data_IF_668589072363
#
_entry.id   IF_668589072363
#
_cell.length_a   1.000
_cell.length_b   1.000
_cell.length_c   1.000
_cell.angle_alpha   90.00
_cell.angle_beta   90.00
_cell.angle_gamma   90.00
#
_symmetry.space_group_name_H-M   'P 1'
#
loop_
_entity.id
_entity.type
_entity.pdbx_description
1 polymer ?
#
# COMPACT_ATOMS: atom_id res chain seq x y z
N UNK A 1 -11.51 6.39 -7.50
CA UNK A 1 -10.64 5.10 -7.59
C UNK A 1 -10.87 4.32 -8.76
N UNK A 2 -10.42 3.15 -9.04
CA UNK A 2 -10.86 2.60 -10.44
C UNK A 2 -12.22 1.67 -10.43
N UNK A 3 -13.11 2.40 -10.91
CA UNK A 3 -14.43 1.94 -10.70
C UNK A 3 -15.05 0.70 -11.87
N UNK A 4 -15.29 -0.58 -11.64
CA UNK A 4 -16.34 -1.37 -12.76
C UNK A 4 -17.55 -0.67 -13.35
N UNK A 5 -18.37 -0.78 -14.39
CA UNK A 5 -19.42 -0.79 -14.28
C UNK A 5 -19.77 -1.66 -16.07
N UNK A 6 -20.68 -1.85 -16.40
CA UNK A 6 -21.01 -2.78 -17.78
C UNK A 6 -20.31 -2.11 -18.71
N UNK A 7 -20.03 -2.95 -19.91
CA UNK A 7 -18.94 -2.29 -20.58
C UNK A 7 -20.00 -2.01 -21.54
N UNK A 8 -19.85 -1.10 -22.50
CA UNK A 8 -21.04 -0.96 -23.62
C UNK A 8 -21.20 -0.93 -25.05
N UNK A 9 -21.54 -0.23 -25.84
CA UNK A 9 -21.25 -0.60 -27.26
C UNK A 9 -19.83 0.89 -27.75
N UNK A 10 -20.59 2.11 -26.81
CA UNK A 10 -19.57 3.52 -26.84
C UNK A 10 -18.37 2.73 -26.40
N UNK A 11 -17.76 2.25 -25.36
CA UNK A 11 -17.10 1.68 -25.22
C UNK A 11 -16.26 0.73 -25.63
N UNK A 12 -16.56 -0.18 -26.37
CA UNK A 12 -15.72 -1.16 -27.22
C UNK A 12 -14.94 -0.27 -28.47
N UNK A 13 -15.75 0.54 -29.14
CA UNK A 13 -15.58 1.65 -30.21
C UNK A 13 -14.30 2.11 -29.40
N UNK A 14 -14.65 2.69 -28.26
CA UNK A 14 -13.52 3.53 -27.80
C UNK A 14 -11.58 2.89 -27.78
N UNK A 15 -12.24 1.55 -27.00
CA UNK A 15 -10.81 0.59 -26.73
C UNK A 15 -10.47 0.16 -27.83
N UNK A 16 -10.81 -0.21 -28.95
CA UNK A 16 -10.44 -0.43 -30.63
C UNK A 16 -9.54 0.54 -31.15
N UNK A 17 -10.02 1.89 -30.57
CA UNK A 17 -9.14 3.19 -30.89
C UNK A 17 -8.02 3.31 -29.86
N UNK A 18 -7.82 2.91 -28.96
CA UNK A 18 -6.72 2.87 -28.09
C UNK A 18 -5.44 2.81 -28.80
N UNK A 19 -4.32 3.82 -28.46
CA UNK A 19 -3.09 3.76 -29.14
C UNK A 19 -2.33 1.98 -29.10
N UNK A 20 -1.19 1.86 -29.43
CA UNK A 20 -1.17 0.52 -29.26
C UNK A 20 0.01 0.44 -28.10
N UNK A 21 0.09 -0.62 -27.70
CA UNK A 21 1.09 -0.34 -26.69
C UNK A 21 2.54 -0.47 -26.80
N UNK A 22 3.23 -0.15 -26.22
CA UNK A 22 5.10 0.18 -26.44
C UNK A 22 5.60 -1.24 -26.30
N UNK A 23 6.79 -1.01 -26.68
CA UNK A 23 7.68 -2.06 -26.41
C UNK A 23 7.27 -3.66 -26.51
N UNK A 24 7.84 -4.18 -25.27
CA UNK A 24 7.84 -5.68 -25.24
C UNK A 24 6.36 -6.07 -24.88
N UNK A 25 5.47 -5.09 -24.64
CA UNK A 25 3.80 -5.47 -25.06
C UNK A 25 2.72 -4.82 -26.32
N UNK A 26 3.99 -4.76 -27.26
CA UNK A 26 2.97 -4.76 -28.56
C UNK A 26 2.38 -5.79 -29.38
N UNK A 27 3.34 -7.01 -28.49
CA UNK A 27 2.57 -7.93 -29.16
C UNK A 27 1.03 -8.43 -28.81
N UNK A 28 1.08 -8.17 -27.46
CA UNK A 28 -0.56 -7.70 -26.89
C UNK A 28 -1.44 -7.07 -27.77
N UNK A 29 -1.05 -6.50 -28.51
CA UNK A 29 -2.08 -5.16 -29.39
C UNK A 29 -3.28 -6.05 -29.45
N UNK A 30 -3.00 -7.29 -30.83
CA UNK A 30 -3.80 -7.74 -31.49
C UNK A 30 -5.29 -7.82 -30.40
N UNK A 31 -5.16 -8.13 -29.14
CA UNK A 31 -6.48 -8.03 -27.98
C UNK A 31 -7.83 -7.48 -28.39
N UNK A 32 -7.15 -6.23 -28.80
CA UNK A 32 -8.02 -5.05 -28.61
C UNK A 32 -8.48 -4.62 -29.97
N UNK A 33 -8.07 -4.79 -31.08
CA UNK A 33 -8.45 -4.69 -32.05
C UNK A 33 -9.62 -5.66 -33.05
N UNK A 34 -9.89 -5.54 -33.83
CA UNK A 34 -11.04 -6.16 -34.74
C UNK A 34 -10.49 -7.96 -34.85
N UNK A 35 -11.34 -8.62 -34.14
CA UNK A 35 -11.66 -10.11 -34.30
C UNK A 35 -10.56 -10.34 -33.24
N UNK A 36 -9.96 -9.43 -32.25
CA UNK A 36 -9.09 -9.82 -30.94
C UNK A 36 -10.06 -10.62 -30.50
N UNK A 37 -9.36 -10.99 -28.94
CA UNK A 37 -10.28 -11.66 -28.02
C UNK A 37 -10.88 -10.58 -26.98
N UNK A 38 -11.32 -9.54 -27.10
CA UNK A 38 -12.11 -9.16 -27.01
C UNK A 38 -13.72 -9.08 -27.35
N UNK A 39 -13.30 -9.05 -28.75
CA UNK A 39 -14.64 -9.35 -29.99
C UNK A 39 -14.85 -11.21 -29.37
N UNK A 40 -13.59 -11.53 -29.61
CA UNK A 40 -13.79 -13.18 -29.47
C UNK A 40 -14.80 -13.25 -28.18
N UNK A 41 -14.57 -12.85 -26.90
CA UNK A 41 -15.05 -13.49 -25.86
C UNK A 41 -16.28 -12.88 -25.74
N UNK A 42 -16.65 -12.14 -26.33
CA UNK A 42 -18.04 -11.00 -26.15
C UNK A 42 -19.08 -12.01 -26.54
N UNK A 43 -18.65 -12.45 -28.22
CA UNK A 43 -19.73 -12.96 -29.30
C UNK A 43 -19.40 -14.53 -29.13
N UNK A 44 -18.26 -15.42 -28.50
CA UNK A 44 -18.30 -17.22 -27.90
C UNK A 44 -18.86 -17.21 -26.68
N UNK A 45 -20.21 -17.86 -26.45
CA UNK A 45 -20.62 -18.36 -24.81
C UNK A 45 -21.48 -17.28 -23.63
N UNK A 46 -20.97 -17.39 -23.16
CA UNK A 46 -21.69 -16.34 -21.34
C UNK A 46 -20.46 -15.81 -21.46
N UNK A 47 -20.78 -14.52 -21.31
CA UNK A 47 -19.51 -13.42 -21.06
C UNK A 47 -20.33 -12.16 -19.80
N UNK A 48 -19.45 -11.79 -19.04
CA UNK A 48 -20.09 -10.69 -18.32
C UNK A 48 -18.87 -9.92 -18.50
N UNK A 49 -18.82 -8.56 -19.26
CA UNK A 49 -17.42 -7.81 -19.35
C UNK A 49 -17.66 -6.54 -19.04
N UNK A 50 -16.74 -5.65 -17.94
CA UNK A 50 -16.58 -4.43 -17.58
C UNK A 50 -15.57 -3.47 -18.18
N UNK A 51 -16.46 -2.41 -17.74
CA UNK A 51 -15.30 -1.43 -18.21
C UNK A 51 -14.77 -0.62 -17.07
N UNK A 52 -13.56 -0.71 -16.92
CA UNK A 52 -12.76 0.00 -16.06
C UNK A 52 -12.37 1.66 -15.94
N UNK A 53 -13.06 2.59 -15.44
CA UNK A 53 -13.28 3.69 -15.36
C UNK A 53 -12.39 4.83 -14.02
N UNK A 54 -11.28 5.91 -14.80
CA UNK A 54 -10.79 6.28 -13.78
C UNK A 54 -11.53 8.12 -13.81
N UNK A 55 -12.10 8.76 -12.82
CA UNK A 55 -13.47 9.18 -12.59
C UNK A 55 -14.12 8.94 -14.17
N UNK A 56 -14.21 10.26 -15.12
CA UNK A 56 -14.77 9.99 -16.20
C UNK A 56 -14.62 9.60 -17.40
N UNK A 57 -12.94 8.64 -17.25
CA UNK A 57 -11.91 8.40 -18.52
C UNK A 57 -12.20 7.00 -18.16
N UNK A 58 -12.66 6.17 -19.36
CA UNK A 58 -12.14 4.40 -20.02
C UNK A 58 -10.53 4.85 -20.07
N UNK A 59 -10.42 3.38 -18.46
CA UNK A 59 -8.97 3.61 -18.13
C UNK A 59 -8.50 1.63 -18.76
N UNK A 60 -9.44 1.16 -18.97
CA UNK A 60 -9.44 -0.76 -19.16
C UNK A 60 -10.75 -1.38 -19.15
N UNK A 61 -10.75 -2.80 -19.26
CA UNK A 61 -11.82 -3.17 -19.21
C UNK A 61 -11.31 -4.90 -18.74
N UNK A 62 -12.69 -5.56 -18.12
CA UNK A 62 -12.26 -6.93 -17.41
C UNK A 62 -13.62 -7.87 -17.95
N UNK A 63 -13.23 -8.47 -18.16
CA UNK A 63 -13.77 -9.51 -18.54
C UNK A 63 -14.08 -11.18 -17.80
N UNK A 64 -15.32 -11.75 -17.30
CA UNK A 64 -15.36 -13.32 -16.96
C UNK A 64 -16.22 -13.76 -18.14
N UNK A 65 -15.65 -15.03 -18.64
CA UNK A 65 -16.54 -15.82 -19.32
C UNK A 65 -16.67 -17.38 -18.91
N UNK A 66 -17.88 -17.39 -18.59
CA UNK A 66 -18.10 -19.02 -18.97
C UNK A 66 -17.57 -20.04 -19.35
N UNK A 67 -16.85 -20.69 -19.03
CA UNK A 67 -16.46 -22.45 -19.39
C UNK A 67 -16.68 -23.68 -18.87
N UNK A 68 -17.29 -23.21 -17.61
CA UNK A 68 -18.00 -24.58 -16.89
C UNK A 68 -18.95 -24.22 -16.62
N UNK A 69 -19.52 -24.76 -15.42
CA UNK A 69 -20.86 -24.53 -14.70
C UNK A 69 -20.62 -24.17 -13.93
N UNK A 70 -20.18 -23.91 -12.99
CA UNK A 70 -19.40 -23.01 -12.03
C UNK A 70 -18.25 -22.05 -12.43
N UNK A 71 -17.59 -22.29 -13.60
CA UNK A 71 -16.21 -21.83 -14.24
C UNK A 71 -16.34 -20.37 -14.62
N UNK A 72 -15.45 -19.75 -14.41
CA UNK A 72 -14.48 -18.97 -15.82
C UNK A 72 -13.45 -18.21 -16.18
N UNK A 73 -13.24 -18.32 -17.12
CA UNK A 73 -11.72 -17.96 -17.71
C UNK A 73 -11.61 -16.01 -17.62
N UNK A 74 -10.98 -15.33 -16.40
CA UNK A 74 -10.75 -14.44 -15.98
C UNK A 74 -9.46 -13.51 -17.26
N UNK A 75 -9.64 -12.48 -17.98
CA UNK A 75 -9.63 -11.48 -18.55
C UNK A 75 -9.19 -9.71 -18.24
N UNK A 76 -7.85 -9.33 -18.45
CA UNK A 76 -8.11 -7.77 -18.09
C UNK A 76 -7.02 -7.24 -19.36
N UNK A 77 -7.61 -5.54 -19.68
CA UNK A 77 -6.68 -5.32 -20.42
C UNK A 77 -6.87 -4.03 -19.95
N UNK A 78 -5.32 -3.00 -19.87
CA UNK A 78 -5.51 -1.37 -19.35
C UNK A 78 -5.02 -0.65 -20.49
N UNK A 79 -5.30 0.65 -20.58
CA UNK A 79 -4.76 1.73 -21.36
C UNK A 79 -3.66 1.42 -21.34
N UNK A 80 -2.72 1.58 -22.67
CA UNK A 80 -1.16 1.47 -22.56
C UNK A 80 -0.52 2.32 -22.03
N UNK A 81 -0.91 3.80 -21.38
CA UNK A 81 -0.70 4.81 -20.38
C UNK A 81 -0.75 4.45 -18.97
N UNK A 82 -2.18 3.80 -19.07
CA UNK A 82 -2.22 2.99 -17.25
C UNK A 82 -2.00 2.09 -17.21
N UNK A 83 -1.01 1.17 -17.75
CA UNK A 83 -0.27 0.26 -17.25
C UNK A 83 0.86 0.88 -16.64
N UNK A 84 1.55 -0.27 -15.80
CA UNK A 84 2.70 0.56 -14.81
C UNK A 84 1.90 1.36 -13.09
N UNK A 85 0.54 1.72 -13.12
CA UNK A 85 0.25 2.41 -11.83
C UNK A 85 -0.50 1.99 -11.29
N UNK A 86 -0.12 0.22 -11.15
CA UNK A 86 -0.83 -0.21 -10.24
C UNK A 86 -2.46 -0.70 -10.11
N UNK A 87 -3.44 -0.15 -11.14
CA UNK A 87 -4.65 -0.50 -11.33
C UNK A 87 -4.87 -1.92 -11.09
N UNK A 88 -4.36 -2.73 -12.34
CA UNK A 88 -4.52 -3.91 -12.25
C UNK A 88 -4.74 -4.95 -11.22
N UNK A 89 -4.00 -4.83 -10.29
CA UNK A 89 -4.55 -5.49 -8.52
C UNK A 89 -6.01 -5.47 -7.92
N UNK A 90 -6.36 -3.88 -7.90
CA UNK A 90 -7.49 -3.57 -7.45
C UNK A 90 -8.77 -4.12 -8.57
N UNK A 91 -8.33 -3.91 -9.83
CA UNK A 91 -9.79 -4.50 -10.92
C UNK A 91 -9.83 -5.97 -10.83
N UNK A 92 -8.31 -6.78 -10.59
CA UNK A 92 -8.62 -8.15 -10.39
C UNK A 92 -9.09 -8.52 -9.32
N UNK A 93 -9.06 -8.28 -8.26
CA UNK A 93 -9.95 -8.32 -7.01
C UNK A 93 -11.53 -7.85 -7.25
N UNK A 94 -11.21 -6.89 -7.71
CA UNK A 94 -13.43 -6.30 -8.17
C UNK A 94 -13.79 -7.35 -8.70
N UNK A 95 -13.05 -7.67 -9.67
CA UNK A 95 -13.42 -8.54 -10.85
C UNK A 95 -13.84 -10.44 -10.21
N UNK A 96 -12.93 -10.83 -9.76
CA UNK A 96 -13.04 -11.91 -8.54
C UNK A 96 -14.24 -11.95 -7.92
N UNK A 97 -14.33 -10.84 -7.20
CA UNK A 97 -15.58 -10.61 -6.23
C UNK A 97 -17.02 -10.91 -7.14
N UNK A 98 -16.89 -9.65 -8.34
CA UNK A 98 -18.17 -10.01 -8.73
C UNK A 98 -18.35 -11.72 -9.51
N UNK A 99 -17.60 -12.01 -9.66
CA UNK A 99 -17.38 -13.52 -10.48
C UNK A 99 -18.13 -14.29 -9.63
N UNK A 100 -17.14 -14.74 -7.85
CA UNK A 100 -17.57 -15.77 -7.05
C UNK A 100 -18.95 -15.28 -6.50
N UNK A 101 -19.43 -14.06 -6.34
CA UNK A 101 -20.41 -13.48 -5.19
C UNK A 101 -21.84 -13.13 -6.13
N UNK A 102 -21.69 -12.69 -7.57
CA UNK A 102 -23.02 -12.00 -8.28
C UNK A 102 -22.98 -13.52 -9.43
N UNK A 103 -22.29 -13.69 -9.79
CA UNK A 103 -22.45 -15.16 -11.13
C UNK A 103 -22.40 -16.48 -10.57
N UNK A 104 -21.76 -16.68 -8.94
CA UNK A 104 -21.28 -17.68 -8.38
C UNK A 104 -20.84 -19.20 -8.83
N UNK A 105 -19.58 -18.30 -9.57
CA UNK A 105 -18.39 -19.23 -9.70
C UNK A 105 -17.67 -20.06 -8.49
N UNK A 106 -17.23 -20.91 -8.70
CA UNK A 106 -16.33 -21.83 -7.86
C UNK A 106 -14.76 -21.84 -7.74
N UNK A 107 -14.73 -21.17 -9.52
CA UNK A 107 -13.35 -21.30 -9.79
C UNK A 107 -13.21 -20.31 -10.81
N UNK A 108 -12.17 -19.74 -11.04
CA UNK A 108 -11.84 -18.68 -11.85
C UNK A 108 -10.38 -18.52 -12.25
N UNK A 109 -9.95 -19.23 -13.52
CA UNK A 109 -8.86 -18.97 -14.15
C UNK A 109 -8.54 -18.31 -15.18
N UNK A 110 -6.87 -18.01 -15.69
CA UNK A 110 -6.17 -17.54 -16.23
C UNK A 110 -5.69 -17.96 -17.27
N UNK A 111 -5.29 -17.24 -18.21
CA UNK A 111 -3.54 -17.62 -19.04
C UNK A 111 -3.19 -16.14 -19.23
N UNK A 112 -1.87 -16.19 -18.77
CA UNK A 112 -0.66 -15.01 -19.03
C UNK A 112 0.72 -15.85 -19.61
N UNK A 113 1.16 -14.68 -20.36
CA UNK A 113 2.27 -14.60 -21.67
C UNK A 113 3.22 -15.03 -20.49
N UNK A 114 4.41 -15.76 -20.61
CA UNK A 114 5.15 -16.22 -20.02
C UNK A 114 6.06 -15.47 -19.87
N UNK A 115 6.01 -14.57 -21.30
CA UNK A 115 7.08 -13.35 -20.95
C UNK A 115 6.38 -11.92 -20.28
N UNK A 116 5.72 -12.17 -19.50
CA UNK A 116 4.76 -11.40 -19.19
C UNK A 116 5.04 -11.37 -17.21
N UNK A 117 6.03 -11.08 -16.65
CA UNK A 117 6.33 -11.66 -15.30
C UNK A 117 6.33 -10.37 -14.43
N UNK A 118 5.40 -9.35 -14.82
CA UNK A 118 4.93 -8.53 -14.06
C UNK A 118 3.99 -9.19 -14.12
N UNK A 119 2.47 -9.48 -14.60
CA UNK A 119 1.42 -10.10 -14.65
C UNK A 119 1.32 -11.09 -13.50
N UNK A 120 2.31 -12.42 -14.03
CA UNK A 120 2.41 -13.11 -13.10
C UNK A 120 2.54 -13.13 -11.62
N UNK A 121 3.43 -11.98 -11.70
CA UNK A 121 3.85 -11.99 -9.66
C UNK A 121 2.49 -11.09 -9.12
N UNK A 122 1.71 -10.49 -9.82
CA UNK A 122 0.35 -9.70 -9.81
C UNK A 122 -0.40 -11.01 -9.41
N UNK A 123 -0.63 -11.59 -10.05
CA UNK A 123 -1.90 -13.14 -10.01
C UNK A 123 -1.13 -13.76 -8.82
N UNK A 124 0.11 -14.06 -8.72
CA UNK A 124 0.68 -14.71 -7.61
C UNK A 124 0.32 -13.91 -6.46
N UNK A 125 0.34 -12.88 -6.07
CA UNK A 125 -0.06 -12.31 -5.00
C UNK A 125 -1.53 -12.23 -4.43
N UNK A 126 -2.06 -12.20 -5.45
CA UNK A 126 -3.35 -12.08 -5.13
C UNK A 126 -3.81 -13.64 -4.71
N UNK A 127 -3.42 -14.31 -5.36
CA UNK A 127 -3.72 -15.44 -4.56
C UNK A 127 -3.63 -16.84 -5.84
N UNK A 128 -3.67 -16.16 -6.76
CA UNK A 128 -3.84 -17.51 -7.97
C UNK A 128 -2.36 -18.46 -8.16
N UNK A 129 -3.20 -19.67 -7.82
CA UNK A 129 -1.60 -20.79 -8.20
C UNK A 129 -1.88 -21.25 -9.46
N UNK A 130 -0.40 -21.37 -9.90
CA UNK A 130 0.13 -21.78 -10.81
C UNK A 130 0.11 -23.26 -11.40
N UNK A 131 -1.14 -23.41 -12.47
CA UNK A 131 -1.27 -24.93 -12.97
C UNK A 131 -0.42 -25.62 -13.41
N UNK A 132 0.52 -24.59 -14.34
CA UNK A 132 1.85 -24.85 -15.82
C UNK A 132 1.64 -24.62 -16.35
N UNK A 133 1.83 -24.77 -17.64
CA UNK A 133 2.16 -24.11 -18.93
C UNK A 133 0.89 -24.82 -19.75
N UNK A 134 0.55 -23.98 -20.85
CA UNK A 134 0.17 -24.23 -22.05
C UNK A 134 -0.01 -23.74 -23.21
N UNK A 135 0.12 -23.89 -24.64
CA UNK A 135 0.46 -23.05 -25.90
C UNK A 135 -0.64 -22.85 -26.32
N UNK A 136 -0.64 -21.95 -27.19
CA UNK A 136 -2.11 -21.56 -27.95
C UNK A 136 -1.44 -20.96 -29.17
N UNK A 137 -2.32 -20.83 -30.39
CA UNK A 137 -1.89 -20.36 -31.34
C UNK A 137 -2.79 -18.91 -31.60
N UNK A 138 -1.61 -17.70 -31.59
CA UNK A 138 -1.96 -16.40 -31.99
C UNK A 138 -1.50 -15.66 -33.07
N UNK A 139 -2.13 -15.47 -33.84
CA UNK A 139 -2.15 -14.78 -35.10
C UNK A 139 -1.18 -15.91 -36.02
N UNK A 140 -1.38 -17.30 -35.83
CA UNK A 140 -0.92 -18.27 -36.61
C UNK A 140 0.56 -18.44 -35.85
N UNK A 141 1.30 -17.68 -34.81
CA UNK A 141 2.11 -17.72 -34.06
C UNK A 141 1.93 -18.86 -32.44
N UNK A 142 2.81 -19.55 -32.40
CA UNK A 142 2.85 -20.60 -30.86
C UNK A 142 3.53 -19.00 -30.23
N UNK A 143 2.39 -19.02 -29.22
CA UNK A 143 2.61 -18.40 -27.54
C UNK A 143 2.57 -19.65 -26.29
N UNK A 144 3.76 -19.04 -25.88
CA UNK A 144 3.99 -19.99 -24.66
C UNK A 144 2.82 -18.94 -23.07
N UNK A 145 2.08 -19.20 -22.71
CA UNK A 145 1.25 -19.13 -21.37
C UNK A 145 1.40 -19.89 -20.11
N UNK A 146 1.30 -19.35 -19.21
CA UNK A 146 0.95 -19.52 -17.41
C UNK A 146 -0.50 -20.13 -17.15
N UNK A 147 -1.28 -21.16 -17.16
CA UNK A 147 -2.23 -21.63 -16.66
C UNK A 147 -2.34 -21.17 -15.00
N UNK A 148 -3.11 -20.16 -14.81
CA UNK A 148 -3.34 -19.81 -13.48
C UNK A 148 -4.78 -20.10 -13.24
N UNK A 149 -5.06 -20.36 -11.69
CA UNK A 149 -6.57 -20.18 -11.55
C UNK A 149 -6.54 -20.13 -9.75
N UNK A 150 -7.96 -19.45 -9.14
CA UNK A 150 -7.96 -19.45 -7.76
C UNK A 150 -9.62 -19.66 -7.62
N UNK A 151 -9.80 -20.66 -6.05
CA UNK A 151 -11.04 -20.80 -6.42
C UNK A 151 -11.94 -20.38 -4.86
N UNK A 152 -12.97 -19.65 -4.84
CA UNK A 152 -14.09 -18.82 -4.13
C UNK A 152 -13.63 -19.38 -2.91
N UNK A 153 -13.19 -20.89 -2.25
CA UNK A 153 -12.80 -21.67 -1.18
C UNK A 153 -11.19 -20.64 -1.20
N UNK A 154 -10.27 -20.45 -1.89
CA UNK A 154 -9.12 -20.17 -1.65
C UNK A 154 -8.72 -18.85 -1.70
N UNK A 155 -10.21 -17.59 -2.38
CA UNK A 155 -10.06 -16.45 -1.91
C UNK A 155 -10.67 -16.25 0.00
N UNK A 156 -11.59 -16.95 -0.21
CA UNK A 156 -12.40 -16.90 1.46
C UNK A 156 -11.27 -17.08 2.40
N UNK A 157 -10.80 -18.18 2.82
CA UNK A 157 -9.28 -17.94 2.98
C UNK A 157 -8.61 -17.19 3.32
N UNK A 158 -8.12 -16.11 2.03
CA UNK A 158 -7.62 -15.30 2.68
C UNK A 158 -8.18 -13.87 2.37
N UNK A 159 -9.35 -13.96 2.90
CA UNK A 159 -9.83 -13.26 3.55
C UNK A 159 -10.09 -12.37 2.57
N UNK A 160 -10.30 -11.94 1.49
CA UNK A 160 -10.18 -11.06 0.10
C UNK A 160 -12.09 -11.17 0.07
N UNK A 161 -13.20 -10.59 0.60
CA UNK A 161 -14.40 -10.42 0.40
C UNK A 161 -15.37 -9.64 0.85
N UNK A 162 -16.02 -8.54 1.13
CA UNK A 162 -16.25 -7.81 -0.11
C UNK A 162 -17.61 -6.52 0.36
N UNK A 163 -16.56 -5.08 -0.18
CA UNK A 163 -17.47 -3.97 -0.09
C UNK A 163 -18.63 -3.71 -0.22
N UNK A 164 -19.69 -3.58 0.61
CA UNK A 164 -20.96 -2.52 0.47
C UNK A 164 -22.31 -3.56 0.53
N UNK A 165 -22.73 -4.16 1.56
CA UNK A 165 -23.77 -3.99 2.33
C UNK A 165 -23.75 -4.33 3.75
N UNK A 166 -23.94 -2.94 4.56
CA UNK A 166 -23.57 -2.46 5.65
C UNK A 166 -25.64 -3.27 6.08
N UNK A 167 -25.80 -4.04 6.64
CA UNK A 167 -26.58 -4.17 7.62
C UNK A 167 -26.02 -4.42 8.90
N UNK A 168 -26.34 -3.34 9.95
CA UNK A 168 -25.79 -3.06 11.28
C UNK A 168 -25.12 -4.60 12.19
N UNK A 169 -25.38 -5.71 11.76
CA UNK A 169 -25.39 -6.71 12.53
C UNK A 169 -24.54 -7.93 11.62
N UNK A 170 -23.65 -8.55 12.09
CA UNK A 170 -22.82 -9.37 12.05
C UNK A 170 -21.87 -8.98 10.98
N UNK A 171 -20.58 -8.91 11.00
CA UNK A 171 -19.24 -9.02 9.70
C UNK A 171 -18.90 -10.16 10.33
N UNK A 172 -17.79 -11.19 9.49
CA UNK A 172 -16.99 -11.58 9.94
C UNK A 172 -15.86 -10.62 10.72
N UNK A 173 -15.62 -11.00 11.27
CA UNK A 173 -14.51 -10.08 11.99
C UNK A 173 -13.55 -9.87 11.31
N UNK A 174 -12.67 -9.28 10.84
CA UNK A 174 -11.39 -9.15 9.72
C UNK A 174 -10.08 -8.94 11.08
N UNK A 175 -9.28 -10.06 11.21
CA UNK A 175 -8.86 -10.12 12.04
C UNK A 175 -8.27 -8.56 12.36
N UNK A 176 -8.00 -8.27 13.27
CA UNK A 176 -7.53 -6.74 13.32
C UNK A 176 -6.19 -6.80 12.92
N UNK A 177 -5.63 -5.25 12.05
CA UNK A 177 -4.29 -5.68 10.98
C UNK A 177 -3.52 -6.04 12.49
N UNK A 178 -2.30 -6.58 11.76
CA UNK A 178 -1.10 -6.95 12.97
C UNK A 178 -0.58 -5.64 12.76
N UNK A 179 -0.83 -4.84 14.06
CA UNK A 179 -0.14 -3.47 14.01
C UNK A 179 1.23 -3.69 14.64
N UNK A 180 1.86 -2.93 14.72
CA UNK A 180 2.74 -2.32 15.63
C UNK A 180 3.64 -1.38 15.17
N UNK A 181 3.42 -0.76 16.88
CA UNK A 181 3.92 0.72 17.10
C UNK A 181 5.19 0.57 17.10
N UNK A 182 6.31 1.55 16.24
CA UNK A 182 7.36 1.00 16.10
C UNK A 182 7.82 2.81 16.84
N UNK A 183 8.84 3.08 17.49
CA UNK A 183 9.17 4.17 18.63
C UNK A 183 10.96 4.88 18.02
N UNK A 184 10.83 5.80 16.95
CA UNK A 184 12.04 5.93 16.09
C UNK A 184 12.70 7.03 16.95
N UNK A 185 13.85 6.62 17.43
CA UNK A 185 15.28 7.31 18.10
C UNK A 185 14.65 8.43 18.84
N UNK A 186 13.61 8.28 20.04
CA UNK A 186 13.30 8.99 21.00
C UNK A 186 14.82 9.01 22.05
N UNK A 187 15.94 10.09 21.61
CA UNK A 187 17.35 9.65 22.36
C UNK A 187 17.36 11.51 23.16
N UNK A 188 17.94 11.15 23.89
CA UNK A 188 17.88 12.86 24.50
C UNK A 188 18.67 13.99 23.93
N UNK A 189 19.46 13.49 23.03
CA UNK A 189 20.28 14.69 22.09
C UNK A 189 18.82 15.37 21.43
N UNK A 190 18.31 15.29 21.13
CA UNK A 190 16.50 15.79 20.61
C UNK A 190 15.98 16.32 21.57
N UNK A 191 16.24 16.35 23.21
CA UNK A 191 14.98 16.69 23.64
C UNK A 191 16.26 18.53 24.62
N UNK A 192 16.85 18.99 24.06
CA UNK A 192 17.80 20.57 24.39
C UNK A 192 19.46 19.69 24.13
N UNK A 193 19.61 18.70 23.73
CA UNK A 193 21.02 18.46 23.23
C UNK A 193 21.45 19.44 21.68
N UNK A 194 22.18 17.88 21.61
CA UNK A 194 22.85 19.22 20.35
C UNK A 194 22.37 19.33 18.48
N UNK A 195 20.97 18.60 18.47
CA UNK A 195 20.03 18.28 17.54
C UNK A 195 18.47 18.51 18.00
N UNK A 196 18.03 19.71 19.15
CA UNK A 196 17.09 19.76 19.47
C UNK A 196 15.95 19.79 18.81
N UNK A 197 14.56 18.93 18.80
CA UNK A 197 13.84 19.01 17.79
C UNK A 197 12.86 20.55 18.20
N UNK A 198 12.40 21.28 17.22
CA UNK A 198 11.69 22.29 17.48
C UNK A 198 10.10 23.02 16.80
N UNK A 199 10.04 21.43 16.00
CA UNK A 199 8.55 21.34 15.82
C UNK A 199 7.97 19.43 15.12
N UNK A 200 6.70 19.82 16.19
CA UNK A 200 5.57 20.15 16.83
C UNK A 200 7.03 20.47 18.44
N UNK A 201 6.40 21.28 19.34
CA UNK A 201 6.86 21.46 20.61
C UNK A 201 7.32 20.00 21.06
N UNK A 202 8.53 19.73 21.42
CA UNK A 202 8.88 18.31 21.99
C UNK A 202 7.92 18.16 22.52
N UNK A 203 8.00 18.57 24.04
CA UNK A 203 7.46 18.06 24.88
C UNK A 203 5.81 17.33 24.96
N UNK A 204 5.22 18.33 23.96
CA UNK A 204 3.99 17.80 22.72
C UNK A 204 4.34 16.29 22.78
N UNK A 205 5.16 16.63 21.55
CA UNK A 205 5.91 15.46 20.50
C UNK A 205 5.65 13.79 21.80
N UNK A 206 6.79 14.36 22.89
CA UNK A 206 7.05 13.31 24.02
C UNK A 206 5.73 12.70 24.93
N UNK A 207 4.85 13.57 25.11
CA UNK A 207 4.17 13.19 25.82
C UNK A 207 3.11 12.27 24.97
N UNK A 208 2.21 12.59 23.73
CA UNK A 208 2.15 12.00 22.83
C UNK A 208 3.14 10.77 22.43
N UNK A 209 3.70 10.56 22.27
CA UNK A 209 4.71 9.20 22.14
C UNK A 209 4.60 8.05 23.37
N UNK A 210 4.54 8.65 24.70
CA UNK A 210 4.09 8.01 25.86
C UNK A 210 2.54 7.62 25.56
N UNK A 211 2.00 8.23 25.31
CA UNK A 211 0.46 8.08 25.06
C UNK A 211 0.54 6.52 24.51
N UNK A 212 0.82 6.92 23.27
CA UNK A 212 1.03 5.79 22.16
C UNK A 212 1.62 4.60 22.85
N UNK A 213 2.83 4.76 23.12
CA UNK A 213 2.96 3.30 23.94
C UNK A 213 2.22 2.72 25.11
N UNK A 214 1.82 3.57 25.67
CA UNK A 214 0.54 3.18 27.00
C UNK A 214 -0.86 2.54 25.92
N UNK A 215 -1.26 2.87 25.11
CA UNK A 215 -2.26 2.46 24.33
C UNK A 215 -2.09 1.58 23.92
N UNK A 216 -0.62 1.44 22.80
CA UNK A 216 -0.57 0.65 22.06
C UNK A 216 -0.16 -1.33 23.28
N UNK A 217 -0.13 -1.00 24.35
CA UNK A 217 0.02 -1.74 25.29
C UNK A 217 -0.89 -2.35 25.92
N UNK A 218 -1.99 -1.50 25.88
CA UNK A 218 -2.94 -1.94 26.66
C UNK A 218 -4.14 -2.27 25.17
N UNK A 219 -3.79 -2.06 24.31
CA UNK A 219 -4.79 -2.98 23.38
C UNK A 219 -3.51 -4.12 22.55
N UNK A 220 -2.18 -4.53 23.41
CA UNK A 220 -1.74 -5.36 22.60
C UNK A 220 -0.98 -5.39 21.39
N UNK A 221 -0.98 -4.27 20.72
CA UNK A 221 -0.25 -3.94 19.78
C UNK A 221 1.54 -3.96 20.39
N UNK A 222 2.41 -4.74 19.47
CA UNK A 222 3.64 -4.95 20.00
C UNK A 222 4.17 -3.46 19.85
N UNK A 223 5.41 -3.00 20.52
CA UNK A 223 5.45 -1.68 20.84
C UNK A 223 7.23 -2.58 20.55
N UNK A 224 8.08 -1.73 19.57
CA UNK A 224 9.53 -1.95 18.94
C UNK A 224 9.92 -0.72 19.22
N UNK A 225 10.72 -0.33 19.99
CA UNK A 225 12.09 0.49 20.18
C UNK A 225 13.29 0.79 19.23
N UNK A 226 13.41 1.39 18.29
CA UNK A 226 14.73 1.81 17.88
C UNK A 226 15.96 2.83 18.49
N UNK A 227 16.89 2.44 18.62
CA UNK A 227 18.04 3.51 18.99
C UNK A 227 18.96 3.48 18.13
N UNK A 228 19.17 4.96 16.91
CA UNK A 228 20.47 5.19 16.20
C UNK A 228 21.84 5.48 17.19
N UNK A 229 22.36 4.43 16.67
CA UNK A 229 23.89 5.12 17.38
C UNK A 229 25.09 5.02 16.72
N UNK A 230 25.66 6.14 16.48
CA UNK A 230 27.05 6.84 15.75
C UNK A 230 28.43 6.55 16.35
N UNK A 231 29.68 6.49 15.60
CA UNK A 231 30.63 5.78 15.93
C UNK A 231 30.90 6.81 17.55
N UNK A 232 31.68 6.39 18.27
CA UNK A 232 32.39 7.26 19.08
C UNK A 232 33.00 8.67 18.67
N UNK A 233 32.89 9.44 19.36
CA UNK A 233 33.23 10.76 18.86
C UNK A 233 32.65 11.26 17.69
N UNK A 234 31.39 10.84 17.31
CA UNK A 234 29.94 11.76 16.94
C UNK A 234 29.75 12.81 17.54
N UNK A 235 29.04 13.35 16.40
CA UNK A 235 28.75 15.46 16.69
C UNK A 235 27.34 15.07 17.98
N UNK A 236 26.98 13.74 17.62
CA UNK A 236 25.50 14.11 17.89
C UNK A 236 25.28 12.15 18.50
N UNK A 237 24.56 11.67 19.07
CA UNK A 237 24.40 10.43 19.48
C UNK A 237 25.43 9.22 19.17
N UNK A 238 26.60 9.73 20.03
CA UNK A 238 27.75 9.43 19.79
C UNK A 238 27.58 8.23 20.68
N UNK A 239 27.56 6.71 20.51
CA UNK A 239 28.25 5.59 21.43
C UNK A 239 29.09 6.01 22.69
N UNK A 240 28.24 5.68 24.14
CA UNK A 240 29.00 6.09 25.16
C UNK A 240 28.39 7.04 25.94
N UNK A 241 27.70 8.10 24.74
CA UNK A 241 27.10 9.45 25.62
C UNK A 241 25.81 9.20 26.33
N UNK A 242 25.43 10.22 27.58
CA UNK A 242 23.94 10.27 27.82
C UNK A 242 23.25 11.03 26.49
N UNK A 243 23.81 11.89 25.50
CA UNK A 243 22.88 11.99 24.46
C UNK A 243 22.27 10.88 23.15
N UNK A 244 23.07 9.88 23.54
CA UNK A 244 22.61 8.51 22.50
C UNK A 244 21.83 7.58 23.36
N UNK A 245 21.41 7.53 24.59
CA UNK A 245 20.97 7.25 25.56
C UNK A 245 19.31 7.64 25.40
N UNK A 246 18.06 6.67 25.38
CA UNK A 246 16.81 6.67 25.02
C UNK A 246 16.26 7.64 25.95
N UNK A 247 15.10 8.16 26.13
CA UNK A 247 14.90 9.23 26.79
C UNK A 247 13.79 8.51 27.72
N UNK A 248 13.90 9.02 29.02
CA UNK A 248 12.89 8.36 30.36
C UNK A 248 11.94 8.01 29.66
N UNK A 249 10.74 8.74 28.66
CA UNK A 249 9.46 8.49 28.05
C UNK A 249 9.34 7.10 27.76
N UNK A 250 10.47 6.71 27.23
CA UNK A 250 10.45 5.56 26.28
C UNK A 250 11.30 4.78 27.49
N UNK A 251 12.10 4.81 28.07
CA UNK A 251 13.26 4.08 28.85
C UNK A 251 12.46 3.02 29.59
N UNK A 252 11.23 4.24 30.16
CA UNK A 252 10.31 3.55 31.47
C UNK A 252 8.97 2.67 31.56
N UNK A 253 8.95 2.46 30.09
CA UNK A 253 7.90 1.65 29.42
C UNK A 253 7.90 0.20 28.94
N UNK A 254 9.16 -0.02 28.30
CA UNK A 254 9.10 -0.93 28.09
C UNK A 254 8.90 -1.56 26.29
N UNK A 255 9.56 -2.76 26.27
CA UNK A 255 9.55 -2.53 24.63
C UNK A 255 8.60 -4.70 24.31
N UNK A 256 8.91 -4.70 23.24
CA UNK A 256 8.56 -5.99 22.78
C UNK A 256 9.76 -6.50 21.86
N UNK A 257 10.25 -5.26 21.50
CA UNK A 257 11.17 -5.91 20.30
C UNK A 257 12.23 -4.46 20.20
N UNK A 258 14.31 -4.53 20.26
CA UNK A 258 14.91 -3.27 20.02
C UNK A 258 15.58 -3.59 18.89
N UNK A 259 15.66 -2.54 18.44
CA UNK A 259 16.17 -1.81 17.22
C UNK A 259 17.75 -1.57 17.10
N UNK A 260 18.88 -1.32 17.36
CA UNK A 260 20.13 -0.55 17.14
C UNK A 260 20.62 -0.73 15.88
N UNK A 261 20.27 0.72 15.44
CA UNK A 261 20.79 1.05 13.73
C UNK A 261 22.09 2.44 13.62
N UNK A 262 22.37 1.77 12.53
CA UNK A 262 23.19 2.96 12.18
C UNK A 262 23.30 3.47 10.97
N UNK A 263 21.70 3.55 10.23
CA UNK A 263 21.02 4.19 9.14
C UNK A 263 20.20 4.91 9.29
N UNK A 264 19.95 5.50 8.72
CA UNK A 264 18.24 6.76 8.70
C UNK A 264 16.62 5.38 9.13
N UNK A 265 17.12 4.90 7.79
CA UNK A 265 15.96 3.58 8.09
C UNK A 265 15.97 2.52 9.12
N UNK A 266 14.91 1.84 9.72
CA UNK A 266 14.89 0.88 10.83
C UNK A 266 14.83 -0.36 10.11
N UNK A 267 14.52 -0.38 9.29
CA UNK A 267 14.29 -1.62 8.55
C UNK A 267 15.42 -1.76 7.54
N UNK A 268 16.51 -0.76 7.28
CA UNK A 268 17.70 -1.35 6.65
C UNK A 268 18.70 -2.24 7.29
N UNK A 269 18.77 -3.60 6.88
CA UNK A 269 19.62 -4.46 7.46
C UNK A 269 20.01 -4.45 9.33
N UNK A 270 19.05 -4.33 9.50
CA UNK A 270 18.57 -4.71 11.38
C UNK A 270 17.64 -5.79 11.57
N UNK A 271 17.02 -6.80 10.67
CA UNK A 271 15.98 -7.63 10.98
C UNK A 271 14.56 -7.55 11.42
N UNK A 272 14.27 -6.36 11.37
CA UNK A 272 13.18 -6.03 11.69
C UNK A 272 12.12 -6.05 10.89
N UNK A 273 11.79 -6.17 9.48
CA UNK A 273 11.23 -6.92 8.55
C UNK A 273 10.82 -8.19 9.08
N UNK A 274 11.52 -8.93 9.25
CA UNK A 274 12.10 -10.55 9.41
C UNK A 274 10.62 -10.56 10.73
N UNK A 275 11.49 -9.82 11.85
CA UNK A 275 10.67 -9.85 12.94
C UNK A 275 9.14 -9.18 12.83
N UNK A 276 8.91 -8.58 12.07
CA UNK A 276 7.68 -8.13 12.00
C UNK A 276 6.76 -9.01 11.04
N UNK A 277 7.34 -9.35 10.21
CA UNK A 277 6.52 -10.88 9.40
C UNK A 277 6.39 -11.85 9.67
N UNK A 278 7.17 -12.51 11.29
CA UNK A 278 7.13 -13.47 12.04
C UNK A 278 6.10 -13.02 13.04
N UNK A 279 5.99 -12.04 13.46
CA UNK A 279 4.52 -11.62 14.30
C UNK A 279 3.38 -11.34 13.51
N UNK A 280 3.34 -11.73 12.36
CA UNK A 280 1.71 -11.02 11.66
C UNK A 280 1.56 -9.79 11.45
N UNK A 281 2.63 -9.08 11.56
CA UNK A 281 2.49 -7.35 11.04
C UNK A 281 2.14 -7.17 10.07
N UNK A 282 1.53 -6.74 9.53
CA UNK A 282 0.99 -6.07 8.26
C UNK A 282 0.60 -4.34 8.21
N UNK A 283 0.70 -4.07 9.49
CA UNK A 283 0.76 -2.17 9.83
C UNK A 283 1.71 -1.62 10.53
N UNK A 284 1.93 -1.07 10.43
CA UNK A 284 3.32 -0.06 11.25
C UNK A 284 3.22 1.49 11.50
N UNK A 285 2.76 1.76 12.61
CA UNK A 285 2.42 2.87 13.01
C UNK A 285 4.24 3.55 13.76
N UNK A 286 4.18 4.71 13.08
CA UNK A 286 5.40 5.39 13.47
C UNK A 286 5.41 6.90 14.37
N UNK A 287 6.00 6.82 15.45
CA UNK A 287 6.30 7.79 16.36
C UNK A 287 8.02 7.68 16.64
N UNK A 288 8.38 9.05 16.91
CA UNK A 288 9.76 9.52 16.92
C UNK A 288 10.33 10.45 16.39
N UNK A 289 11.79 10.49 15.83
CA UNK A 289 12.27 11.47 15.03
C UNK A 289 13.50 10.58 14.32
N UNK A 290 13.91 11.75 13.20
CA UNK A 290 13.04 13.07 12.83
C UNK A 290 12.25 12.76 11.43
N UNK A 291 11.15 13.28 11.68
CA UNK A 291 10.10 13.29 10.32
C UNK A 291 10.30 13.05 8.91
N UNK A 292 11.62 13.90 8.69
CA UNK A 292 12.08 13.85 7.71
C UNK A 292 13.55 13.46 7.09
N UNK A 293 14.10 12.67 8.09
CA UNK A 293 14.72 11.58 8.03
C UNK A 293 14.86 10.17 7.94
N UNK A 294 14.50 9.91 9.62
CA UNK A 294 14.46 8.40 10.20
C UNK A 294 12.99 8.17 9.59
N UNK A 295 12.23 8.44 10.07
CA UNK A 295 10.78 8.28 9.95
C UNK A 295 10.08 8.19 8.47
N UNK A 296 10.51 9.07 7.68
CA UNK A 296 10.45 9.33 6.14
C UNK A 296 11.10 8.06 5.50
N UNK A 297 12.60 7.81 6.02
CA UNK A 297 13.12 6.70 5.39
C UNK A 297 12.64 4.90 5.44
N UNK A 298 11.99 5.19 6.95
CA UNK A 298 11.48 3.69 7.20
C UNK A 298 10.32 3.76 6.67
N UNK A 299 9.09 4.27 6.63
CA UNK A 299 8.13 4.81 5.78
C UNK A 299 8.14 4.56 4.58
N UNK A 300 8.94 4.88 3.70
CA UNK A 300 9.38 4.77 2.46
C UNK A 300 9.82 3.26 2.30
N UNK A 301 10.51 3.12 2.74
CA UNK A 301 11.22 1.33 2.88
C UNK A 301 10.02 0.31 3.08
N UNK A 302 9.54 0.55 4.56
CA UNK A 302 8.02 0.04 4.69
C UNK A 302 7.00 -0.47 3.81
N UNK A 303 6.40 0.75 2.87
CA UNK A 303 6.07 1.11 1.92
C UNK A 303 6.76 -0.13 0.86
N UNK A 304 7.53 0.09 0.23
CA UNK A 304 8.16 -1.06 -0.74
C UNK A 304 8.21 -2.24 -0.25
N UNK A 305 8.48 -2.78 0.61
CA UNK A 305 8.76 -3.74 1.80
C UNK A 305 6.99 -4.48 1.80
N UNK A 306 5.47 -3.66 1.20
CA UNK A 306 4.35 -3.82 1.29
C UNK A 306 3.61 -4.17 2.35
N UNK A 307 4.35 -2.92 3.70
CA UNK A 307 3.81 -2.58 5.12
C UNK A 307 2.76 -1.39 4.41
N UNK A 308 1.38 -1.82 5.40
CA UNK A 308 0.68 -0.51 5.50
C UNK A 308 1.12 0.35 6.67
N UNK A 309 1.66 1.92 6.49
CA UNK A 309 2.16 2.57 7.22
C UNK A 309 1.83 4.15 7.59
N UNK A 310 1.03 3.81 8.84
CA UNK A 310 0.79 4.96 9.41
C UNK A 310 1.75 5.93 10.10
N UNK A 311 1.15 7.30 10.54
CA UNK A 311 2.21 7.91 11.32
C UNK A 311 1.60 9.16 11.78
N UNK A 312 1.90 8.99 13.46
CA UNK A 312 1.72 10.27 14.54
C UNK A 312 1.97 11.67 14.06
N UNK A 313 1.33 12.36 13.56
CA UNK A 313 1.89 13.82 13.44
C UNK A 313 2.26 14.51 14.51
N UNK A 314 1.49 14.27 15.66
CA UNK A 314 1.89 15.02 16.67
C UNK A 314 2.65 14.20 17.93
N UNK A 315 2.84 13.06 17.43
CA UNK A 315 3.90 11.92 18.23
C UNK A 315 5.21 12.14 17.42
N UNK A 316 5.34 12.75 16.59
CA UNK A 316 6.72 13.41 15.43
C UNK A 316 7.69 14.40 15.75
N UNK A 317 8.65 14.22 14.71
CA UNK A 317 9.17 16.07 15.31
C UNK A 317 10.10 16.35 13.99
N UNK A 318 10.61 17.24 13.92
CA UNK A 318 11.94 17.72 12.97
C UNK A 318 12.62 19.28 13.70
N UNK A 319 13.79 19.50 13.10
CA UNK A 319 14.71 20.51 13.14
C UNK A 319 14.70 21.36 11.67
N UNK A 320 15.00 22.53 12.30
CA UNK A 320 15.38 23.83 10.76
C UNK A 320 16.82 22.88 10.37
N UNK A 321 16.85 23.11 8.86
CA UNK A 321 17.92 23.60 8.26
C UNK A 321 18.11 24.64 7.27
N UNK A 322 19.77 24.50 7.33
CA UNK A 322 19.96 25.54 6.75
C UNK A 322 21.26 25.12 5.93
N UNK A 323 21.72 25.20 4.36
CA UNK A 323 22.82 24.58 3.77
C UNK A 323 22.97 25.09 2.56
N UNK A 324 23.66 24.76 1.80
CA UNK A 324 23.86 25.51 0.52
C UNK A 324 22.41 25.15 -0.72
N UNK A 325 21.19 24.09 -0.41
CA UNK A 325 20.36 23.90 -1.42
C UNK A 325 18.82 25.56 -0.77
N UNK A 326 19.48 25.63 0.31
CA UNK A 326 18.69 27.09 1.02
C UNK A 326 18.21 27.09 2.60
N UNK A 327 17.23 27.74 3.15
CA UNK A 327 16.61 27.18 4.60
C UNK A 327 15.29 26.73 4.80
N UNK A 328 14.63 26.11 4.90
CA UNK A 328 13.46 25.47 5.78
C UNK A 328 13.63 25.50 7.53
N UNK A 329 12.51 26.12 7.96
CA UNK A 329 11.94 26.12 9.44
C UNK A 329 11.24 24.37 9.97
N UNK A 330 11.76 23.82 10.70
CA UNK A 330 11.10 23.38 11.20
C UNK A 330 9.73 22.64 11.26
N UNK A 331 9.03 23.45 11.42
CA UNK A 331 7.46 23.45 11.26
C UNK A 331 7.34 23.48 9.88
N UNK A 332 7.90 23.83 8.78
CA UNK A 332 7.68 23.93 7.31
C UNK A 332 8.10 22.50 6.92
N UNK A 333 9.31 21.82 7.19
CA UNK A 333 9.67 20.46 7.04
C UNK A 333 8.71 19.76 7.25
N UNK A 334 7.88 19.72 8.81
CA UNK A 334 7.51 18.30 9.60
C UNK A 334 5.93 18.45 8.73
N UNK A 335 5.64 19.83 8.23
CA UNK A 335 4.26 19.54 7.68
C UNK A 335 4.44 19.22 6.45
N UNK A 336 5.28 19.50 5.43
CA UNK A 336 5.42 19.30 3.95
C UNK A 336 5.37 18.02 4.33
N UNK A 337 6.44 16.97 5.37
CA UNK A 337 6.78 15.98 5.24
C UNK A 337 5.08 15.21 5.09
N UNK A 338 4.60 15.62 6.57
CA UNK A 338 2.76 15.42 6.74
C UNK A 338 2.07 15.24 5.68
N UNK A 339 2.55 15.86 4.86
CA UNK A 339 1.29 16.37 3.81
C UNK A 339 1.94 15.41 2.59
N UNK A 340 2.95 14.92 1.98
CA UNK A 340 3.72 14.42 1.51
C UNK A 340 3.06 12.78 1.52
N UNK A 341 3.49 12.48 3.06
CA UNK A 341 3.03 11.00 3.29
C UNK A 341 1.77 10.54 3.30
N UNK A 342 0.70 11.65 3.65
CA UNK A 342 -0.44 11.50 3.38
C UNK A 342 -1.21 10.84 1.99
N UNK A 343 -0.40 11.67 1.39
CA UNK A 343 -1.12 11.79 -0.39
C UNK A 343 -0.35 10.40 -0.88
N UNK A 344 0.34 9.78 -0.32
CA UNK A 344 0.92 8.82 -0.76
C UNK A 344 1.64 7.07 0.00
N UNK A 345 1.79 7.99 0.88
CA UNK A 345 2.96 6.39 2.10
C UNK A 345 2.46 6.05 2.99
N UNK A 346 1.27 6.71 3.63
CA UNK A 346 1.40 6.66 4.84
C UNK A 346 -0.04 7.76 5.28
N UNK A 347 -1.36 6.78 6.42
CA UNK A 347 -2.18 7.22 7.06
C UNK A 347 -1.53 8.17 8.04
N UNK A 348 -1.74 9.48 7.65
CA UNK A 348 -1.21 10.35 8.69
C UNK A 348 -2.18 10.87 9.41
N UNK A 349 -1.85 11.02 11.14
CA UNK A 349 -3.15 11.43 12.04
C UNK A 349 -2.75 11.96 13.19
N UNK A 350 -3.40 12.00 14.01
CA UNK A 350 -3.16 12.79 15.46
C UNK A 350 -3.03 11.60 16.21
N UNK A 351 -1.85 11.40 17.55
CA UNK A 351 -2.85 10.32 18.47
C UNK A 351 -3.99 10.03 18.81
N UNK A 352 -4.71 10.75 19.29
CA UNK A 352 -6.09 10.88 19.99
C UNK A 352 -6.99 9.63 18.74
N UNK A 353 -6.88 10.35 17.78
CA UNK A 353 -7.83 9.48 16.28
C UNK A 353 -7.27 8.33 16.38
N UNK A 354 -5.34 7.87 16.49
CA UNK A 354 -5.09 6.21 16.68
C UNK A 354 -5.50 5.63 17.74
N UNK A 355 -5.83 6.15 18.81
CA UNK A 355 -6.03 5.59 19.71
C UNK A 355 -7.88 5.15 19.89
N UNK A 356 -8.20 6.17 19.05
CA UNK A 356 -9.36 5.69 19.27
C UNK A 356 -9.71 4.58 18.38
N UNK A 357 -8.50 4.41 17.29
CA UNK A 357 -8.82 3.54 15.97
C UNK A 357 -7.94 2.28 16.71
N UNK A 358 -7.52 1.75 17.67
CA UNK A 358 -7.13 0.93 18.65
C UNK A 358 -8.51 0.58 19.30
N UNK A 359 -9.22 0.87 20.03
CA UNK A 359 -10.10 1.00 20.74
C UNK A 359 -11.57 0.27 19.76
N UNK A 360 -12.00 0.85 18.49
CA UNK A 360 -12.75 0.96 17.90
C UNK A 360 -13.07 -0.25 16.65
N UNK A 361 -11.49 -0.44 16.22
CA UNK A 361 -10.74 -0.75 14.93
C UNK A 361 -11.44 -0.66 13.34
N UNK A 362 -11.58 1.00 13.56
CA UNK A 362 -11.79 2.17 12.59
C UNK A 362 -10.77 1.90 11.64
N UNK A 363 -10.85 2.06 9.98
CA UNK A 363 -9.39 2.21 9.26
C UNK A 363 -8.75 3.95 8.94
N UNK A 364 -7.71 3.87 9.49
CA UNK A 364 -7.33 5.60 9.20
C UNK A 364 -7.82 5.93 8.10
N UNK A 365 -7.63 7.09 7.94
CA UNK A 365 -7.69 7.92 6.42
C UNK A 365 -6.89 7.83 5.59
N UNK A 366 -6.39 7.70 4.37
CA UNK A 366 -5.47 7.47 3.55
C UNK A 366 -5.93 8.15 1.89
N UNK A 367 -4.98 9.32 1.88
CA UNK A 367 -5.48 9.56 0.34
C UNK A 367 -4.50 9.67 -0.78
N UNK A 368 -4.31 10.14 -1.64
CA UNK A 368 -3.85 10.05 -3.07
C UNK A 368 -3.45 11.14 -3.74
N UNK A 369 -2.20 11.03 -4.27
CA UNK A 369 -0.84 11.92 -4.95
C UNK A 369 -2.51 13.02 -5.75
N UNK A 370 -3.62 12.18 -6.56
CA UNK A 370 -4.40 13.06 -7.53
C UNK A 370 -5.32 13.73 -6.82
N UNK A 371 -6.16 13.34 -5.63
CA UNK A 371 -7.22 14.02 -4.67
C UNK A 371 -6.09 15.14 -4.42
N UNK A 372 -5.28 15.05 -3.28
CA UNK A 372 -4.40 15.81 -3.18
C UNK A 372 -3.89 17.08 -3.69
N UNK A 373 -3.64 16.67 -5.13
CA UNK A 373 -3.61 17.85 -5.94
C UNK A 373 -4.52 18.91 -6.13
N UNK A 374 -5.38 17.74 -6.73
CA UNK A 374 -6.62 18.50 -7.03
C UNK A 374 -7.58 19.53 -6.09
N UNK A 375 -7.28 19.03 -4.39
CA UNK A 375 -7.47 20.19 -3.57
C UNK A 375 -6.50 21.26 -3.70
N UNK A 376 -5.57 21.00 -3.51
CA UNK A 376 -4.51 22.31 -3.89
C UNK A 376 -5.10 23.39 -4.79
N UNK A 377 -5.29 22.91 -6.01
CA UNK A 377 -5.43 23.59 -6.99
C UNK A 377 -6.39 24.31 -7.27
N UNK A 378 -7.85 23.93 -7.03
CA UNK A 378 -9.02 24.20 -6.61
C UNK A 378 -8.95 25.41 -5.48
N UNK A 379 -8.29 25.28 -4.41
CA UNK A 379 -8.19 26.34 -3.51
C UNK A 379 -7.47 27.50 -4.16
N UNK A 380 -6.50 27.63 -5.28
CA UNK A 380 -6.14 28.15 -5.63
C UNK A 380 -6.54 29.27 -6.93
N UNK A 381 -7.87 29.08 -7.56
CA UNK A 381 -8.74 29.13 -8.53
C UNK A 381 -10.08 29.96 -7.88
N UNK A 382 -9.80 30.25 -6.35
CA UNK A 382 -10.75 30.98 -5.61
C UNK A 382 -9.96 32.31 -5.07
#
# INVERSE_FOLDING_TARGET
MAELRALGESDLTQIKNWPPYPGDMAQMDYALREEGWLDECLTKGEAFAYAVEEGDQLIGFTILRKTGAAEAEFRIALRADKTGLGFGGNITLQTLRIGFEKHGFSRIHLIVRKNNSRGIKLYQRIGFVDRGECRQEILGNPVDFRLMDISSEEIAQMGVGNPEQLDEKEKPVAKAPGRALIVIDVQNDYMGGKVPIEFPPVEQSLANIGRAMDAAKTAGVPVVVVQNVLPEGAPFLARGTDGAELHATVRSRGWDHYVLKGLPSALAGTGLEEWLRAHGIDTITIVGYMTHNCDLSTVVEGVHAGFAMEVLSDATGAVPYENRAGAAGAAEIHRVMMVVMQARFAAVMGTDEWISILATGAEPERDTIYSSNRRARRLRAT
#
